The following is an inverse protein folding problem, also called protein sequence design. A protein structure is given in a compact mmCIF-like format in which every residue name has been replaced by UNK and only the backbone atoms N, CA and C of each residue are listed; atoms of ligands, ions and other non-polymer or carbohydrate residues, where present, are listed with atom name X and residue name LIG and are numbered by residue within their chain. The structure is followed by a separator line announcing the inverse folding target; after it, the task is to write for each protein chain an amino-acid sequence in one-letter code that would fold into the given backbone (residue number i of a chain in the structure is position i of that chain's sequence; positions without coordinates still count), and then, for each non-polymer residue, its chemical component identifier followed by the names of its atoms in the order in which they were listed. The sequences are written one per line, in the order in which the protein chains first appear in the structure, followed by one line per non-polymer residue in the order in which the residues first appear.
data_IF_894990389034
#
_entry.id   IF_894990389034
#
_cell.length_a   1.000
_cell.length_b   1.000
_cell.length_c   1.000
_cell.angle_alpha   90.00
_cell.angle_beta   90.00
_cell.angle_gamma   90.00
#
_symmetry.space_group_name_H-M   'P 1'
#
loop_
_entity.id
_entity.type
_entity.pdbx_description
1 polymer ?
#
# COMPACT_ATOMS: atom_id res chain seq x y z
N UNK A 1 6.15 -34.95 54.24
CA UNK A 1 6.47 -35.13 52.86
C UNK A 1 5.37 -33.68 53.06
N UNK A 2 6.13 -32.48 52.45
CA UNK A 2 5.42 -31.28 52.35
C UNK A 2 5.75 -31.29 51.09
N UNK A 3 4.14 -30.92 50.72
CA UNK A 3 3.62 -30.98 49.00
C UNK A 3 3.88 -28.90 49.05
N UNK A 4 4.45 -28.26 47.83
CA UNK A 4 4.93 -27.28 47.74
C UNK A 4 3.42 -27.11 47.02
N UNK A 5 2.33 -26.09 47.72
CA UNK A 5 1.17 -25.90 46.93
C UNK A 5 2.10 -24.59 45.77
N UNK A 6 1.82 -24.41 44.58
CA UNK A 6 2.32 -23.57 43.30
C UNK A 6 1.25 -22.18 43.74
N UNK A 7 2.14 -21.30 44.11
CA UNK A 7 0.84 -19.96 44.29
C UNK A 7 0.85 -19.71 42.67
N UNK A 8 -0.16 -19.85 42.30
CA UNK A 8 -0.66 -19.10 41.13
C UNK A 8 -0.26 -17.58 41.31
N UNK A 9 0.64 -17.21 40.46
CA UNK A 9 1.05 -15.80 40.80
C UNK A 9 -0.10 -15.18 39.33
N UNK A 10 -0.93 -14.46 40.06
CA UNK A 10 -1.95 -13.88 38.92
C UNK A 10 -1.36 -12.37 38.62
N UNK A 11 -0.55 -12.52 37.59
CA UNK A 11 -0.15 -11.00 37.09
C UNK A 11 -0.75 -10.11 37.25
N UNK A 12 -0.28 -8.75 37.75
CA UNK A 12 -1.25 -7.85 38.21
C UNK A 12 -1.82 -7.13 36.85
N UNK A 13 -3.22 -7.44 36.92
CA UNK A 13 -4.25 -6.98 35.50
C UNK A 13 -3.57 -5.50 35.54
N UNK A 14 -2.95 -5.66 34.13
CA UNK A 14 -2.66 -3.92 33.57
C UNK A 14 -4.23 -3.25 33.26
N UNK A 15 -3.54 -1.78 33.93
CA UNK A 15 -5.32 -0.98 33.57
C UNK A 15 -5.32 -1.35 32.09
N UNK A 16 -4.48 -1.28 31.17
CA UNK A 16 -5.48 -1.06 30.19
C UNK A 16 -5.25 -2.44 28.67
N UNK A 17 -5.56 -3.84 29.98
CA UNK A 17 -5.45 -5.22 28.96
C UNK A 17 -6.33 -5.05 28.24
N UNK A 18 -6.29 -5.88 27.04
CA UNK A 18 -7.01 -6.15 26.12
C UNK A 18 -8.16 -7.04 26.79
N UNK A 19 -9.45 -6.86 26.58
CA UNK A 19 -10.63 -8.09 26.82
C UNK A 19 -10.52 -9.39 26.62
N UNK A 20 -10.94 -10.21 26.79
CA UNK A 20 -10.99 -11.27 26.45
C UNK A 20 -11.72 -11.28 24.74
N UNK A 21 -13.15 -10.81 24.55
CA UNK A 21 -13.56 -10.44 23.70
C UNK A 21 -12.87 -9.87 22.24
N UNK A 22 -12.14 -9.11 23.20
CA UNK A 22 -11.39 -8.10 21.66
C UNK A 22 -10.42 -9.08 21.45
N UNK A 23 -9.66 -9.09 22.45
CA UNK A 23 -8.61 -10.68 21.41
C UNK A 23 -9.31 -11.47 20.82
N UNK A 24 -10.82 -11.93 21.00
CA UNK A 24 -11.31 -13.45 20.00
C UNK A 24 -11.75 -12.46 18.48
N UNK A 25 -11.72 -11.04 18.54
CA UNK A 25 -12.18 -10.35 17.44
C UNK A 25 -10.92 -10.03 16.38
N UNK A 26 -9.61 -9.99 17.15
CA UNK A 26 -8.45 -9.75 16.29
C UNK A 26 -8.04 -11.23 15.68
N UNK A 27 -8.05 -12.62 16.31
CA UNK A 27 -8.12 -13.64 15.95
C UNK A 27 -9.07 -13.90 14.59
N UNK A 28 -10.31 -13.80 15.03
CA UNK A 28 -10.99 -13.63 13.85
C UNK A 28 -10.94 -13.25 12.73
N UNK A 29 -10.91 -11.74 12.83
CA UNK A 29 -10.17 -10.84 11.67
C UNK A 29 -8.79 -11.31 11.15
N UNK A 30 -7.85 -12.11 11.67
CA UNK A 30 -6.80 -12.53 11.41
C UNK A 30 -6.86 -13.70 10.41
N UNK A 31 -8.04 -14.68 10.61
CA UNK A 31 -8.46 -16.05 9.92
C UNK A 31 -9.25 -15.28 8.76
N UNK A 32 -10.09 -14.37 8.52
CA UNK A 32 -10.59 -13.90 7.64
C UNK A 32 -9.85 -13.27 6.40
N UNK A 33 -8.95 -12.94 6.72
CA UNK A 33 -8.01 -11.94 6.14
C UNK A 33 -6.26 -12.81 6.47
N UNK A 34 -6.10 -13.91 5.89
CA UNK A 34 -4.77 -14.29 5.52
C UNK A 34 -4.02 -13.70 5.31
N UNK A 35 -4.07 -12.74 4.15
CA UNK A 35 -3.07 -12.24 3.41
C UNK A 35 -2.49 -10.88 4.15
N UNK A 36 -3.67 -10.47 5.16
CA UNK A 36 -3.24 -8.73 5.84
C UNK A 36 -2.46 -9.28 7.10
N UNK A 37 -0.95 -8.30 7.32
CA UNK A 37 0.12 -8.21 8.29
C UNK A 37 -1.12 -7.54 9.39
N UNK A 38 -0.20 -7.88 10.93
CA UNK A 38 -0.95 -6.97 11.87
C UNK A 38 -1.08 -5.86 11.61
N UNK A 39 0.00 -5.47 11.22
CA UNK A 39 -0.26 -3.65 10.80
C UNK A 39 -1.33 -3.50 10.08
N UNK A 40 -2.11 -4.34 8.39
CA UNK A 40 -2.72 -3.86 7.94
C UNK A 40 -4.14 -4.14 9.08
N UNK A 41 -4.46 -5.26 9.69
CA UNK A 41 -5.46 -5.67 10.82
C UNK A 41 -5.86 -5.12 11.49
N UNK A 42 -4.82 -4.15 12.29
CA UNK A 42 -4.66 -3.15 13.14
C UNK A 42 -5.39 -2.11 12.55
N UNK A 43 -5.49 -1.32 11.31
CA UNK A 43 -5.69 -0.26 10.58
C UNK A 43 -7.33 -1.00 10.15
N UNK A 44 -7.36 -2.07 9.44
CA UNK A 44 -8.88 -2.38 9.33
C UNK A 44 -9.76 -2.97 10.67
N UNK A 45 -9.36 -2.87 11.55
CA UNK A 45 -9.81 -3.16 12.90
C UNK A 45 -10.48 -1.80 13.59
N UNK A 46 -9.64 -1.08 13.31
CA UNK A 46 -10.02 0.33 13.68
C UNK A 46 -10.70 1.12 13.04
N UNK A 47 -11.27 1.12 11.43
CA UNK A 47 -11.49 2.05 10.95
C UNK A 47 -13.03 1.08 10.32
N UNK A 48 -13.08 -0.31 10.46
CA UNK A 48 -14.38 -1.43 10.19
C UNK A 48 -15.35 -1.14 11.43
N UNK A 49 -14.74 -1.47 13.11
CA UNK A 49 -14.93 -1.96 14.22
C UNK A 49 -15.30 -0.71 14.99
N UNK A 50 -14.42 0.67 15.29
CA UNK A 50 -13.85 1.54 15.72
C UNK A 50 -13.41 0.65 17.18
N UNK A 51 -12.65 -0.18 17.06
CA UNK A 51 -11.79 -0.97 17.95
C UNK A 51 -10.27 -0.66 18.04
N UNK A 52 -9.34 -0.16 18.54
CA UNK A 52 -8.18 0.03 18.32
C UNK A 52 -7.44 -0.55 19.56
N UNK A 53 -6.57 -1.35 18.55
CA UNK A 53 -5.63 -2.66 18.94
C UNK A 53 -4.38 -2.02 18.59
N UNK A 54 -3.16 -1.79 19.21
CA UNK A 54 -1.87 -1.52 18.11
C UNK A 54 -1.75 -2.82 17.66
N UNK A 55 -0.32 -2.04 16.69
CA UNK A 55 0.34 -3.72 15.90
C UNK A 55 0.84 -4.61 16.50
N UNK A 56 1.70 -4.15 17.70
CA UNK A 56 2.37 -4.92 18.81
C UNK A 56 1.76 -5.87 19.25
N UNK A 57 0.28 -5.10 19.75
CA UNK A 57 -0.42 -6.40 20.30
C UNK A 57 -1.33 -6.97 19.79
N UNK A 58 -1.60 -6.64 18.59
CA UNK A 58 -2.13 -7.38 17.79
C UNK A 58 -0.82 -8.85 17.19
N UNK A 59 0.44 -8.47 16.93
CA UNK A 59 1.49 -9.46 16.63
C UNK A 59 1.64 -10.71 18.25
N UNK A 60 1.77 -9.81 18.92
CA UNK A 60 1.07 -10.74 20.77
C UNK A 60 0.05 -11.64 20.73
N UNK A 61 -1.02 -11.36 20.53
CA UNK A 61 -2.01 -12.27 20.38
C UNK A 61 -1.90 -13.03 19.24
N UNK A 62 -2.20 -12.62 17.99
CA UNK A 62 -1.58 -13.66 17.15
C UNK A 62 -1.00 -14.70 16.82
N UNK A 63 0.59 -14.37 17.86
CA UNK A 63 1.60 -15.64 18.64
C UNK A 63 1.09 -16.02 19.19
N UNK A 64 0.57 -15.47 20.54
CA UNK A 64 0.38 -16.37 21.70
C UNK A 64 -1.14 -17.66 20.67
N UNK A 65 -1.46 -17.48 19.62
CA UNK A 65 -2.17 -18.31 19.15
C UNK A 65 -2.18 -19.36 18.02
N UNK A 66 -0.44 -19.10 17.84
CA UNK A 66 0.38 -19.43 16.87
C UNK A 66 -0.40 -19.22 15.28
N UNK A 67 -1.13 -18.45 14.84
CA UNK A 67 -1.40 -17.93 13.71
C UNK A 67 -0.12 -17.19 12.99
N UNK A 68 1.25 -16.67 13.41
CA UNK A 68 1.93 -16.03 13.01
C UNK A 68 3.68 -16.59 13.51
N UNK A 69 4.07 -17.13 12.60
CA UNK A 69 4.98 -17.87 12.13
C UNK A 69 7.02 -16.23 12.42
N UNK A 70 7.46 -17.05 13.14
CA UNK A 70 8.67 -15.73 13.41
C UNK A 70 9.10 -15.45 11.81
N UNK A 71 8.76 -14.43 11.01
CA UNK A 71 10.05 -14.06 10.10
C UNK A 71 11.26 -13.33 10.73
N UNK A 72 12.48 -14.20 10.65
CA UNK A 72 13.34 -13.34 10.58
C UNK A 72 13.20 -11.94 9.30
N UNK A 73 12.94 -10.81 9.66
CA UNK A 73 13.28 -10.07 8.43
C UNK A 73 14.73 -9.36 8.61
N UNK A 74 15.47 -9.70 7.59
CA UNK A 74 16.37 -9.07 6.89
C UNK A 74 16.03 -7.25 6.61
N UNK A 75 16.62 -6.60 7.60
CA UNK A 75 16.23 -4.91 7.58
C UNK A 75 17.00 -4.64 6.30
N UNK A 76 16.75 -4.84 5.42
CA UNK A 76 17.61 -3.85 3.95
C UNK A 76 17.44 -2.13 4.28
N UNK A 77 18.61 -2.02 4.64
CA UNK A 77 18.33 0.13 4.99
C UNK A 77 17.97 0.08 3.41
N UNK A 78 17.06 0.90 3.74
CA UNK A 78 17.12 1.96 2.58
C UNK A 78 17.50 2.85 2.70
N UNK A 79 18.47 2.38 0.85
CA UNK A 79 19.73 3.61 0.58
C UNK A 79 18.65 5.19 0.49
N UNK A 80 19.60 6.14 0.47
CA UNK A 80 19.22 7.62 0.31
C UNK A 80 18.02 7.87 -0.69
N UNK A 81 17.02 8.34 0.10
CA UNK A 81 15.65 8.86 -0.80
C UNK A 81 16.37 10.13 -1.94
N UNK A 82 16.04 9.87 -3.13
CA UNK A 82 15.87 11.50 -3.88
C UNK A 82 15.80 12.76 -3.24
N UNK A 83 16.79 13.46 -3.44
CA UNK A 83 17.04 15.09 -2.58
C UNK A 83 15.45 15.22 -2.84
N UNK A 84 14.73 15.31 -3.43
CA UNK A 84 13.36 16.45 -3.74
C UNK A 84 12.14 15.39 -3.64
N UNK A 85 11.63 15.25 -2.26
CA UNK A 85 10.76 14.80 -2.26
C UNK A 85 9.31 15.56 -3.04
N UNK A 86 8.35 15.26 -3.18
CA UNK A 86 7.08 15.65 -3.54
C UNK A 86 6.36 15.85 -2.83
N UNK A 87 5.60 17.22 -3.03
CA UNK A 87 4.69 17.66 -1.85
C UNK A 87 2.90 17.41 -1.57
N UNK A 88 2.79 17.43 -3.07
CA UNK A 88 1.19 17.30 -3.58
C UNK A 88 0.49 16.30 -4.61
N UNK A 89 -0.50 15.92 -4.81
CA UNK A 89 -0.26 14.98 -5.79
C UNK A 89 -0.41 15.69 -7.35
N UNK A 90 0.23 15.23 -8.27
CA UNK A 90 0.02 15.27 -9.69
C UNK A 90 1.89 16.38 -9.53
N UNK A 91 2.18 16.14 -9.11
CA UNK A 91 3.59 17.56 -8.45
C UNK A 91 4.40 16.28 -9.98
N UNK A 92 5.13 15.15 -9.66
CA UNK A 92 5.47 14.45 -10.50
C UNK A 92 5.23 12.81 -10.23
N UNK A 93 4.88 12.56 -11.64
CA UNK A 93 4.41 10.93 -12.14
C UNK A 93 5.70 10.06 -12.23
N UNK A 94 5.50 8.97 -11.79
CA UNK A 94 7.03 7.91 -12.90
C UNK A 94 6.18 7.02 -13.21
N UNK A 95 6.86 6.51 -14.38
CA UNK A 95 6.54 5.84 -15.78
C UNK A 95 6.95 4.54 -15.67
N UNK A 96 6.93 3.49 -16.19
CA UNK A 96 7.45 2.34 -16.76
C UNK A 96 6.92 0.62 -17.01
N UNK A 97 7.51 0.26 -17.82
CA UNK A 97 6.66 -0.96 -18.25
C UNK A 97 7.14 -2.39 -16.93
N UNK A 98 6.04 -3.09 -17.50
CA UNK A 98 6.77 -4.60 -16.54
C UNK A 98 6.03 -5.28 -17.78
N UNK A 99 6.59 -6.54 -17.43
CA UNK A 99 6.02 -7.69 -18.58
C UNK A 99 5.44 -9.12 -18.10
N UNK A 100 4.20 -9.64 -18.54
CA UNK A 100 3.66 -10.77 -18.41
C UNK A 100 3.54 -11.15 -19.40
N UNK A 101 3.69 -12.99 -19.41
CA UNK A 101 3.54 -14.11 -20.74
C UNK A 101 2.30 -14.68 -19.87
N UNK A 102 1.12 -14.70 -21.42
CA UNK A 102 0.27 -15.29 -21.37
C UNK A 102 0.67 -16.77 -22.16
N UNK A 103 0.16 -18.10 -21.69
CA UNK A 103 0.53 -19.33 -22.49
C UNK A 103 -0.33 -19.19 -23.74
N UNK A 104 0.39 -19.52 -24.54
CA UNK A 104 -0.73 -19.81 -26.09
C UNK A 104 -0.53 -17.97 -26.33
N UNK A 105 -0.53 -17.04 -26.08
CA UNK A 105 -0.66 -15.69 -26.59
C UNK A 105 0.91 -14.80 -26.15
N UNK A 106 2.04 -15.45 -25.51
CA UNK A 106 3.39 -14.69 -25.87
C UNK A 106 3.26 -13.75 -25.26
N UNK A 107 4.18 -12.56 -25.01
CA UNK A 107 4.17 -11.27 -24.32
C UNK A 107 3.34 -10.20 -24.10
N UNK A 108 3.32 -9.60 -23.04
CA UNK A 108 2.22 -8.62 -23.04
C UNK A 108 3.24 -7.45 -21.70
N UNK A 109 2.96 -6.11 -22.84
CA UNK A 109 3.78 -5.11 -21.52
C UNK A 109 2.82 -4.72 -20.94
N UNK A 110 2.68 -4.13 -19.77
CA UNK A 110 2.02 -2.94 -18.86
C UNK A 110 2.68 -2.14 -18.42
N UNK A 111 1.75 -0.91 -19.15
CA UNK A 111 1.91 0.69 -19.15
C UNK A 111 1.84 1.01 -17.87
N UNK A 112 2.92 1.84 -16.74
CA UNK A 112 1.67 2.35 -15.61
C UNK A 112 2.61 3.73 -15.62
N UNK A 113 1.39 4.60 -15.04
CA UNK A 113 1.54 6.04 -14.61
C UNK A 113 1.25 6.28 -13.22
N UNK A 114 1.95 6.23 -12.61
CA UNK A 114 1.77 6.50 -11.02
C UNK A 114 2.08 7.83 -10.27
N UNK A 115 1.37 8.17 -9.46
CA UNK A 115 1.67 9.57 -8.50
C UNK A 115 2.91 9.02 -7.85
N UNK A 116 4.24 10.06 -7.73
CA UNK A 116 5.11 9.80 -6.88
C UNK A 116 4.45 10.47 -5.58
N UNK A 117 3.60 11.48 -4.92
CA UNK A 117 3.88 11.58 -4.00
C UNK A 117 2.25 10.87 -3.41
N UNK A 118 1.25 10.33 -3.52
CA UNK A 118 0.18 9.74 -3.26
C UNK A 118 0.36 8.16 -3.61
N UNK A 119 1.26 7.32 -4.74
CA UNK A 119 1.25 6.14 -4.74
C UNK A 119 -0.07 6.17 -5.39
N UNK A 120 -0.91 6.66 -5.91
CA UNK A 120 -2.31 6.52 -6.57
C UNK A 120 -1.64 5.73 -7.99
N UNK A 121 -2.11 5.14 -8.53
CA UNK A 121 -1.92 4.60 -10.13
C UNK A 121 -3.10 4.99 -10.75
N UNK A 122 -2.41 6.17 -11.50
CA UNK A 122 -3.53 7.25 -12.28
C UNK A 122 -4.22 6.35 -13.48
N UNK A 123 -3.28 5.68 -14.09
CA UNK A 123 -3.62 4.81 -15.50
C UNK A 123 -2.83 3.78 -15.44
N UNK A 124 -2.99 2.66 -16.31
CA UNK A 124 -2.58 1.34 -16.96
C UNK A 124 -2.79 1.25 -18.04
N UNK A 125 -2.23 0.34 -18.74
CA UNK A 125 -2.81 -0.14 -20.24
C UNK A 125 -2.42 -1.50 -20.55
N UNK A 126 -2.33 -2.68 -20.80
CA UNK A 126 -1.77 -3.76 -21.54
C UNK A 126 -1.48 -3.95 -22.97
N UNK A 127 -0.56 -3.70 -22.57
CA UNK A 127 0.27 -3.61 -24.26
C UNK A 127 0.54 -4.48 -25.19
N UNK A 128 0.65 -4.95 -26.27
CA UNK A 128 0.99 -6.06 -27.26
C UNK A 128 2.75 -5.69 -27.72
N UNK A 129 3.37 -4.27 -27.27
CA UNK A 129 4.13 -3.88 -27.53
C UNK A 129 4.86 -2.85 -26.78
N UNK A 130 6.24 -2.43 -26.54
CA UNK A 130 6.58 -1.36 -25.80
C UNK A 130 7.33 -0.36 -26.61
N UNK A 131 6.63 1.06 -27.16
CA UNK A 131 6.79 1.50 -27.96
C UNK A 131 6.30 3.08 -27.31
N UNK A 132 7.47 3.95 -27.68
CA UNK A 132 6.65 5.59 -27.91
C UNK A 132 5.63 6.07 -27.96
N UNK A 133 4.67 5.24 -29.00
CA UNK A 133 3.70 5.60 -29.02
C UNK A 133 2.59 4.70 -27.94
N UNK A 134 3.05 3.44 -27.46
CA UNK A 134 2.19 3.14 -25.99
C UNK A 134 2.03 4.06 -24.90
N UNK A 135 3.48 4.31 -24.63
CA UNK A 135 3.70 5.42 -24.18
C UNK A 135 3.00 6.83 -23.64
N UNK A 136 2.72 7.00 -25.32
CA UNK A 136 1.84 8.45 -25.18
C UNK A 136 0.34 8.20 -25.13
N UNK A 137 -0.30 6.82 -25.14
CA UNK A 137 -1.44 6.79 -25.43
C UNK A 137 -1.47 6.67 -23.87
N UNK A 138 -0.54 6.08 -22.91
CA UNK A 138 -0.87 5.75 -21.65
C UNK A 138 -1.14 6.99 -20.66
N UNK A 139 -0.26 7.89 -21.31
CA UNK A 139 0.06 9.22 -20.83
C UNK A 139 -1.07 10.10 -21.17
N UNK A 140 -1.79 9.66 -22.21
CA UNK A 140 -2.96 10.63 -22.70
C UNK A 140 -4.24 10.49 -21.51
N UNK A 141 -4.54 9.07 -21.30
CA UNK A 141 -5.62 8.49 -20.43
C UNK A 141 -5.27 9.11 -19.05
N UNK A 142 -3.80 9.08 -18.47
CA UNK A 142 -3.83 9.20 -17.49
C UNK A 142 -4.07 10.99 -17.12
N UNK A 143 -3.46 12.00 -18.22
CA UNK A 143 -3.83 13.16 -18.04
C UNK A 143 -5.03 13.71 -17.96
N UNK A 144 -6.26 12.91 -18.78
CA UNK A 144 -7.65 12.89 -18.79
C UNK A 144 -8.62 12.25 -17.78
N UNK A 145 -7.29 11.03 -17.08
CA UNK A 145 -8.51 10.88 -15.63
C UNK A 145 -7.37 11.25 -14.62
N UNK A 146 -6.32 12.42 -14.43
CA UNK A 146 -6.71 13.32 -13.66
C UNK A 146 -7.13 14.77 -13.64
N UNK A 147 -7.21 15.06 -14.65
CA UNK A 147 -7.88 16.10 -15.09
C UNK A 147 -6.77 17.38 -15.00
N UNK A 148 -5.54 17.23 -15.19
CA UNK A 148 -4.12 17.94 -15.38
C UNK A 148 -4.95 19.00 -16.29
N UNK A 149 -4.11 20.55 -16.20
CA UNK A 149 -4.02 21.15 -17.06
C UNK A 149 -2.98 21.63 -17.64
N UNK A 150 -2.70 22.30 -18.81
CA UNK A 150 -0.99 22.88 -19.62
C UNK A 150 -0.75 23.86 -18.74
N UNK A 151 -1.57 24.53 -17.39
CA UNK A 151 -1.27 25.47 -16.55
C UNK A 151 0.02 24.56 -15.24
N UNK A 152 -0.95 23.27 -15.22
CA UNK A 152 -0.19 22.66 -13.96
C UNK A 152 0.23 21.23 -14.44
N UNK A 153 1.16 21.02 -15.31
CA UNK A 153 1.47 19.62 -15.84
C UNK A 153 2.42 18.81 -14.93
N UNK A 154 1.99 17.92 -14.45
CA UNK A 154 3.19 17.05 -13.94
C UNK A 154 4.30 16.86 -14.36
N UNK A 155 5.55 16.81 -13.53
CA UNK A 155 6.99 15.92 -14.06
C UNK A 155 6.40 14.69 -14.43
N UNK A 156 7.30 14.04 -15.65
CA UNK A 156 7.49 12.51 -15.86
C UNK A 156 8.82 11.88 -15.68
N UNK A 157 8.86 11.31 -15.06
CA UNK A 157 10.07 10.43 -14.40
C UNK A 157 9.97 8.87 -15.23
N UNK A 158 10.80 8.16 -15.66
CA UNK A 158 11.16 7.50 -16.41
C UNK A 158 12.61 6.98 -16.37
N UNK A 159 12.68 5.09 -16.35
CA UNK A 159 14.06 4.80 -16.96
C UNK A 159 14.73 5.82 -18.33
N UNK A 160 15.93 5.06 -18.90
CA UNK A 160 15.97 5.49 -19.71
C UNK A 160 16.12 4.05 -21.03
N UNK A 161 14.98 3.75 -20.60
CA UNK A 161 14.77 2.58 -22.23
C UNK A 161 14.41 3.37 -23.46
N UNK A 162 14.72 2.11 -24.50
CA UNK A 162 14.52 2.72 -25.90
C UNK A 162 12.58 4.04 -25.93
N UNK A 163 12.01 3.52 -25.67
CA UNK A 163 10.76 3.77 -25.67
C UNK A 163 10.51 5.17 -24.92
N UNK A 164 11.35 5.28 -23.80
CA UNK A 164 11.51 6.91 -23.13
C UNK A 164 12.27 7.85 -23.60
N UNK A 165 13.17 7.42 -24.21
CA UNK A 165 14.45 8.26 -24.61
C UNK A 165 14.06 8.42 -26.05
N UNK A 166 13.16 8.25 -26.67
CA UNK A 166 12.41 8.65 -28.48
C UNK A 166 12.53 9.71 -28.27
N UNK A 167 12.89 10.79 -29.48
CA UNK A 167 12.74 12.08 -29.42
C UNK A 167 11.52 12.50 -29.81
N UNK A 168 10.44 11.58 -30.41
CA UNK A 168 8.84 11.50 -30.89
C UNK A 168 8.31 11.50 -29.64
N UNK A 169 8.45 10.92 -28.43
CA UNK A 169 7.92 11.16 -26.97
C UNK A 169 8.07 12.28 -26.34
N UNK A 170 9.56 12.72 -26.47
CA UNK A 170 10.06 13.94 -25.97
C UNK A 170 9.06 15.25 -26.32
N UNK A 171 9.18 14.99 -27.80
CA UNK A 171 8.21 16.35 -28.50
C UNK A 171 7.10 16.22 -28.63
N UNK A 172 6.39 15.57 -28.12
CA UNK A 172 4.95 15.32 -28.22
C UNK A 172 4.75 15.26 -26.53
N UNK A 173 4.93 15.04 -25.85
CA UNK A 173 5.02 15.38 -24.42
C UNK A 173 5.24 16.86 -24.00
N UNK A 174 6.14 17.75 -24.49
CA UNK A 174 6.52 18.90 -24.24
C UNK A 174 5.60 19.80 -25.02
N UNK A 175 4.83 19.60 -26.67
CA UNK A 175 3.95 20.45 -27.09
C UNK A 175 2.87 20.44 -26.92
N UNK A 176 2.36 18.86 -26.44
CA UNK A 176 1.06 19.11 -26.21
C UNK A 176 0.27 19.02 -24.91
N UNK A 177 1.56 18.70 -24.11
CA UNK A 177 0.61 19.01 -22.64
C UNK A 177 1.53 19.64 -21.83
N UNK A 178 2.78 20.41 -21.93
CA UNK A 178 4.14 21.19 -21.64
C UNK A 178 4.61 20.20 -20.25
N UNK A 179 4.45 19.03 -20.15
CA UNK A 179 4.96 17.76 -19.41
C UNK A 179 6.71 18.10 -19.52
N UNK A 180 7.44 18.35 -18.45
CA UNK A 180 8.63 18.01 -18.27
C UNK A 180 9.38 16.62 -18.27
N UNK A 181 9.45 15.72 -19.78
CA UNK A 181 10.43 14.45 -19.07
C UNK A 181 11.76 14.66 -18.84
N UNK A 182 11.83 13.69 -17.33
CA UNK A 182 13.03 13.80 -16.37
C UNK A 182 13.03 12.28 -16.76
N UNK A 183 14.71 12.03 -17.02
CA UNK A 183 14.99 10.80 -16.93
C UNK A 183 15.93 9.72 -15.92
N UNK A 184 15.59 9.10 -15.45
CA UNK A 184 16.64 8.41 -14.15
C UNK A 184 17.91 8.60 -14.22
N UNK A 185 18.88 8.73 -13.34
CA UNK A 185 20.69 8.80 -13.77
C UNK A 185 20.90 7.34 -13.79
N UNK A 186 21.63 6.82 -14.90
CA UNK A 186 22.18 5.88 -15.10
C UNK A 186 22.84 5.05 -13.44
N UNK A 187 22.53 3.90 -13.53
CA UNK A 187 23.08 3.35 -11.94
C UNK A 187 22.43 3.72 -11.00
N UNK A 188 21.17 4.53 -10.93
CA UNK A 188 20.68 4.87 -9.69
C UNK A 188 19.09 4.30 -9.64
N UNK A 189 18.94 3.41 -9.35
CA UNK A 189 17.73 2.63 -9.31
C UNK A 189 16.95 3.25 -8.41
N UNK A 190 17.25 3.93 -7.04
CA UNK A 190 16.18 4.59 -6.18
C UNK A 190 15.48 5.47 -6.71
N UNK A 191 15.53 6.56 -7.79
CA UNK A 191 14.82 7.16 -8.78
C UNK A 191 13.57 6.92 -8.93
N UNK A 192 13.41 5.84 -9.36
CA UNK A 192 12.35 4.90 -9.04
C UNK A 192 11.35 3.65 -8.41
N UNK A 193 11.95 3.82 -7.28
CA UNK A 193 12.10 2.21 -6.73
C UNK A 193 10.40 2.48 -6.15
N UNK A 194 9.59 3.62 -6.27
CA UNK A 194 8.47 3.61 -6.06
C UNK A 194 7.22 2.94 -7.60
N UNK A 195 7.30 2.78 -8.09
CA UNK A 195 7.14 1.90 -9.36
C UNK A 195 7.50 0.43 -9.49
N UNK A 196 9.05 0.35 -9.27
CA UNK A 196 9.27 -0.91 -9.04
C UNK A 196 9.22 -1.65 -7.61
N UNK A 197 8.67 -0.91 -6.61
CA UNK A 197 8.05 -1.57 -5.81
C UNK A 197 6.68 -2.30 -6.00
N UNK A 198 5.81 -1.05 -6.50
CA UNK A 198 4.31 -1.45 -7.07
C UNK A 198 4.45 -2.83 -8.05
N UNK A 199 5.23 -2.68 -9.36
CA UNK A 199 5.32 -3.64 -9.78
C UNK A 199 5.88 -5.42 -9.32
N UNK A 200 6.68 -5.23 -8.37
CA UNK A 200 7.35 -6.37 -7.01
C UNK A 200 5.85 -7.34 -6.52
N UNK A 201 4.85 -5.73 -5.73
CA UNK A 201 4.32 -6.16 -4.99
C UNK A 201 2.82 -6.96 -6.17
N UNK A 202 2.65 -6.06 -7.42
CA UNK A 202 1.59 -6.29 -8.28
C UNK A 202 2.12 -8.30 -8.85
N UNK A 203 3.26 -8.01 -9.28
CA UNK A 203 3.43 -9.31 -9.19
C UNK A 203 3.66 -10.79 -8.74
N UNK A 204 3.71 -10.46 -7.65
CA UNK A 204 4.24 -11.66 -6.58
C UNK A 204 2.45 -12.05 -6.46
N UNK A 205 1.27 -11.72 -6.76
CA UNK A 205 -0.52 -11.82 -6.77
C UNK A 205 -0.63 -12.54 -7.86
N UNK A 206 -0.06 -11.80 -9.56
CA UNK A 206 -0.88 -11.85 -10.28
C UNK A 206 -0.17 -13.05 -11.09
N UNK A 207 1.20 -13.26 -10.52
CA UNK A 207 1.78 -14.84 -11.04
C UNK A 207 1.57 -15.95 -10.63
N UNK A 208 0.66 -15.81 -9.25
CA UNK A 208 0.19 -16.94 -8.51
C UNK A 208 -0.51 -17.81 -9.51
N UNK A 209 -1.75 -17.22 -10.44
CA UNK A 209 -2.82 -17.57 -11.06
C UNK A 209 -2.24 -17.40 -12.63
N UNK A 210 -2.32 -18.82 -13.79
CA UNK A 210 -2.49 -18.89 -15.05
C UNK A 210 -3.63 -18.23 -15.82
N UNK A 211 -2.88 -17.77 -16.90
CA UNK A 211 -4.33 -16.53 -17.85
C UNK A 211 -4.37 -17.52 -19.02
N UNK A 212 -5.37 -17.75 -19.57
CA UNK A 212 -5.41 -18.38 -20.68
C UNK A 212 -5.68 -17.37 -21.80
N UNK A 213 -6.40 -16.58 -21.73
CA UNK A 213 -6.34 -15.29 -22.11
C UNK A 213 -5.63 -13.81 -22.18
N UNK A 214 -5.26 -12.75 -23.08
CA UNK A 214 -5.15 -11.58 -22.66
C UNK A 214 -6.48 -10.56 -21.78
N UNK A 215 -7.33 -10.81 -21.73
CA UNK A 215 -8.38 -10.11 -21.20
C UNK A 215 -8.82 -11.04 -19.65
N UNK A 216 -8.09 -12.25 -19.79
CA UNK A 216 -8.27 -12.66 -17.84
C UNK A 216 -6.94 -11.73 -17.14
N UNK A 217 -6.09 -11.31 -17.98
CA UNK A 217 -5.18 -11.17 -17.01
C UNK A 217 -5.35 -9.76 -16.95
N UNK A 218 -5.51 -8.46 -17.75
CA UNK A 218 -6.52 -7.80 -18.00
C UNK A 218 -7.35 -7.31 -16.41
N UNK A 219 -8.15 -7.93 -16.49
CA UNK A 219 -9.10 -8.45 -15.18
C UNK A 219 -8.55 -8.63 -14.18
N UNK A 220 -7.21 -9.29 -14.28
CA UNK A 220 -6.69 -9.55 -12.72
C UNK A 220 -5.74 -8.20 -12.34
N UNK A 221 -5.34 -7.87 -13.91
CA UNK A 221 -4.35 -6.30 -12.76
C UNK A 221 -5.67 -5.16 -12.44
N UNK A 222 -6.88 -4.96 -13.58
CA UNK A 222 -7.81 -4.18 -13.13
C UNK A 222 -8.17 -4.26 -11.38
N UNK A 223 -8.52 -5.77 -11.13
CA UNK A 223 -9.19 -5.73 -9.98
C UNK A 223 -7.96 -5.48 -8.85
N UNK A 224 -6.61 -6.48 -9.31
CA UNK A 224 -5.73 -5.50 -8.10
C UNK A 224 -5.44 -4.33 -8.27
N UNK A 225 -5.52 -3.13 -9.40
CA UNK A 225 -5.16 -1.78 -9.04
C UNK A 225 -6.45 -1.22 -8.50
N UNK A 226 -7.27 -1.64 -8.47
CA UNK A 226 -8.32 -1.15 -7.44
C UNK A 226 -8.21 -1.52 -6.40
N UNK A 227 -7.55 -2.79 -5.62
CA UNK A 227 -7.40 -3.10 -3.92
C UNK A 227 -6.15 -2.31 -3.73
N UNK A 228 -4.88 -1.68 -5.00
CA UNK A 228 -4.03 -1.30 -4.70
C UNK A 228 -4.41 0.26 -4.17
N UNK A 229 -5.09 1.08 -4.71
CA UNK A 229 -5.41 2.18 -4.69
C UNK A 229 -6.61 2.59 -3.76
N UNK A 230 -7.57 1.90 -3.76
CA UNK A 230 -8.79 2.09 -2.70
C UNK A 230 -8.55 1.59 -0.78
N UNK A 231 -7.56 0.26 -1.07
CA UNK A 231 -7.96 -0.48 0.15
C UNK A 231 -6.03 -0.96 0.74
N UNK A 232 -5.12 -1.23 -0.08
CA UNK A 232 -3.86 -1.29 0.64
C UNK A 232 -3.40 0.06 1.78
N UNK A 233 -3.35 -0.43 2.18
CA UNK A 233 -2.51 0.61 3.30
C UNK A 233 -0.94 0.75 3.08
N UNK A 234 -0.79 1.73 3.46
CA UNK A 234 0.93 1.79 3.28
C UNK A 234 1.39 2.32 3.63
N UNK A 235 2.38 1.63 4.68
CA UNK A 235 2.78 2.39 5.66
C UNK A 235 3.86 3.62 5.74
N UNK A 236 4.42 4.57 4.59
CA UNK A 236 4.90 5.40 4.37
C UNK A 236 4.01 6.45 3.93
N UNK A 237 2.87 6.20 3.97
CA UNK A 237 1.62 6.83 3.99
C UNK A 237 0.95 7.51 5.01
N UNK A 238 1.52 6.90 6.23
CA UNK A 238 0.87 6.45 7.82
C UNK A 238 -0.12 5.75 7.61
N UNK A 239 0.05 4.86 6.90
CA UNK A 239 -1.28 3.62 6.73
C UNK A 239 -2.71 4.17 6.16
N UNK A 240 -2.19 5.25 5.27
CA UNK A 240 -3.51 5.62 3.79
C UNK A 240 -3.34 4.50 3.13
N UNK A 241 -4.53 4.75 2.30
CA UNK A 241 -4.51 4.16 0.75
C UNK A 241 -3.66 5.11 -0.40
N UNK A 242 -3.36 4.75 -0.90
CA UNK A 242 -3.12 5.90 -2.55
C UNK A 242 -4.44 6.58 -2.46
N UNK A 243 -5.44 6.37 -2.86
CA UNK A 243 -6.46 7.54 -3.24
C UNK A 243 -6.48 7.97 -1.65
N UNK A 244 -6.61 8.08 -0.93
CA UNK A 244 -6.88 8.47 0.16
C UNK A 244 -6.16 9.75 0.39
N UNK A 245 -4.67 9.78 0.01
CA UNK A 245 -3.98 10.62 0.12
C UNK A 245 -4.38 11.89 -1.35
N UNK A 246 -4.11 10.61 -2.62
CA UNK A 246 -4.15 11.53 -3.72
C UNK A 246 -5.56 12.31 -3.55
N UNK A 247 -6.64 12.23 -2.98
CA UNK A 247 -8.08 12.77 -3.10
C UNK A 247 -7.63 14.21 -1.39
N UNK A 248 -6.79 14.06 -1.03
CA UNK A 248 -6.60 15.38 -0.35
C UNK A 248 -6.96 14.88 1.59
N UNK A 249 -7.26 13.63 1.22
CA UNK A 249 -8.23 13.23 2.42
C UNK A 249 -7.68 12.59 3.49
N UNK A 250 -6.19 12.37 3.51
CA UNK A 250 -5.25 11.85 4.36
C UNK A 250 -5.12 12.61 5.91
N UNK A 251 -5.38 13.82 5.79
CA UNK A 251 -5.03 14.71 7.60
C UNK A 251 -6.79 13.94 8.17
N UNK A 252 -7.83 14.54 7.47
CA UNK A 252 -9.07 14.19 8.14
C UNK A 252 -9.47 13.15 8.40
N UNK A 253 -8.88 11.37 8.02
CA UNK A 253 -8.94 10.31 8.11
C UNK A 253 -7.49 10.30 9.43
N UNK A 254 -6.58 10.80 9.67
CA UNK A 254 -5.70 10.62 10.75
C UNK A 254 -6.65 11.15 11.72
N UNK A 255 -7.09 12.21 11.54
CA UNK A 255 -7.88 12.91 12.92
C UNK A 255 -8.87 12.03 13.58
N UNK A 256 -9.79 11.75 12.49
CA UNK A 256 -10.69 10.64 12.61
C UNK A 256 -10.37 9.08 13.72
N UNK A 257 -8.86 8.97 12.81
CA UNK A 257 -8.82 7.84 13.96
C UNK A 257 -7.35 7.93 14.97
N UNK A 258 -7.23 9.28 15.03
CA UNK A 258 -6.80 9.52 16.57
C UNK A 258 -8.03 9.36 17.65
N UNK A 259 -8.94 9.95 16.96
CA UNK A 259 -10.52 9.69 17.96
C UNK A 259 -10.91 9.01 18.41
N UNK A 260 -10.64 7.96 17.41
CA UNK A 260 -10.99 6.86 17.77
C UNK A 260 -10.14 5.99 18.39
N UNK A 261 -9.56 5.91 18.54
CA UNK A 261 -8.01 5.51 19.60
C UNK A 261 -8.38 6.22 20.67
N UNK A 262 -8.94 7.04 21.10
CA UNK A 262 -8.53 7.83 22.42
C UNK A 262 -9.72 7.25 22.98
N UNK A 263 -10.85 7.07 22.43
CA UNK A 263 -12.41 6.53 22.95
C UNK A 263 -12.38 5.15 23.45
N UNK A 264 -11.46 4.33 22.38
CA UNK A 264 -11.05 2.92 22.77
C UNK A 264 -10.21 2.47 24.03
N UNK A 265 -9.43 3.36 24.07
CA UNK A 265 -8.13 3.68 25.26
C UNK A 265 -9.00 3.69 26.48
N UNK A 266 -10.24 4.65 26.33
CA UNK A 266 -10.44 5.25 27.79
C UNK A 266 -11.63 4.15 28.16
N UNK A 267 -12.42 3.89 26.88
CA UNK A 267 -13.38 2.55 27.07
C UNK A 267 -12.71 1.53 27.77
N UNK A 268 -12.09 1.15 27.81
CA UNK A 268 -10.88 -0.09 28.06
C UNK A 268 -10.28 -0.05 29.45
N UNK A 269 -10.45 1.85 29.81
CA UNK A 269 -9.60 1.91 31.24
C UNK A 269 -10.98 1.83 32.04
N UNK A 270 -11.99 2.21 31.44
CA UNK A 270 -13.49 2.33 32.43
C UNK A 270 -13.57 0.86 32.76
N UNK A 271 -13.86 0.26 31.60
CA UNK A 271 -14.56 -1.05 32.02
C UNK A 271 -13.36 -1.73 33.05
N UNK A 272 -11.86 -2.11 33.10
CA UNK A 272 -10.65 -2.61 33.36
C UNK A 272 -11.35 -1.96 35.11
N UNK A 273 -11.02 -0.52 35.09
CA UNK A 273 -11.38 -0.35 36.54
C UNK A 273 -12.86 -0.74 36.99
N UNK A 274 -13.83 -0.93 35.96
CA UNK A 274 -15.48 -1.49 36.92
C UNK A 274 -14.95 -2.89 37.33
N UNK A 275 -14.43 -3.63 36.61
CA UNK A 275 -14.25 -4.85 36.61
C UNK A 275 -13.40 -5.36 38.29
N UNK A 276 -11.78 -4.78 38.30
CA UNK A 276 -11.53 -5.15 39.89
C UNK A 276 -12.79 -4.01 40.87
N UNK A 277 -13.06 -3.61 40.70
CA UNK A 277 -14.54 -2.83 42.10
C UNK A 277 -14.99 -4.06 42.69
N UNK A 278 -15.68 -5.04 41.12
CA UNK A 278 -16.49 -6.68 40.93
C UNK A 278 -15.86 -7.09 42.08
N UNK A 279 -14.46 -7.52 41.69
CA UNK A 279 -14.03 -8.40 41.88
C UNK A 279 -13.05 -8.22 43.24
N UNK A 280 -13.42 -7.09 44.21
CA UNK A 280 -13.39 -6.76 45.96
C UNK A 280 -14.42 -7.47 46.13
#
# INVERSE_FOLDING_TARGET
MNALRATHYRAPTTWNRIPDNIRQIVVELSLEHPELTPRELSVLLLEESQIFVSESSFYRILHERGLLERMEHDFVLAADEFHHKTKFPNEMWQTDFTYFKVKGWGWYYLSTVIDDYSRYIIHWELCSSMTSEDVSKTIDKAVEKAGVTLQNPPCLLSDNGPCYIASSLKEYLGKVYNIKHIHGKPLHPQTQGKIERYHRSMKNVIKLNHYFCPSELEKAIDEWVKYYNERRFHESLDNLTPRDVYLGQGEKIKKIREIIKQNSINKRISENKRMKLQSK
#
